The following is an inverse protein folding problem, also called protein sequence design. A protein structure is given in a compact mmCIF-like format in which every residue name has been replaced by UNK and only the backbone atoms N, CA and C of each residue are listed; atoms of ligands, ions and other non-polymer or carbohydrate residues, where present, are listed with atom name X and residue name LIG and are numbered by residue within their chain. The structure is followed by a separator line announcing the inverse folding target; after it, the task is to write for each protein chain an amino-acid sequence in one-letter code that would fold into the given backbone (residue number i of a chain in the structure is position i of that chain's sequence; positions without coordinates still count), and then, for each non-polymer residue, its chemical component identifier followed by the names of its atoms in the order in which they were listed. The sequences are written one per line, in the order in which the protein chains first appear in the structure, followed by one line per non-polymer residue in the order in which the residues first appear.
data_IF_710079213173
#
_entry.id   IF_710079213173
#
_cell.length_a   1.000
_cell.length_b   1.000
_cell.length_c   1.000
_cell.angle_alpha   90.00
_cell.angle_beta   90.00
_cell.angle_gamma   90.00
#
_symmetry.space_group_name_H-M   'P 1'
#
loop_
_entity.id
_entity.type
_entity.pdbx_description
1 polymer ?
#
# COMPACT_ATOMS: atom_id res chain seq x y z
N UNK A 1 11.86 -16.55 -53.36
CA UNK A 1 12.23 -17.34 -52.26
C UNK A 1 13.22 -16.59 -51.51
N UNK A 2 14.48 -16.30 -51.75
CA UNK A 2 15.75 -15.75 -51.58
C UNK A 2 15.29 -14.17 -50.62
N UNK A 3 14.25 -13.39 -51.44
CA UNK A 3 14.08 -11.98 -51.20
C UNK A 3 12.66 -12.27 -50.20
N UNK A 4 12.10 -12.67 -50.27
CA UNK A 4 10.68 -13.09 -49.01
C UNK A 4 11.12 -13.64 -47.44
N UNK A 5 12.69 -14.47 -48.01
CA UNK A 5 13.12 -14.86 -46.08
C UNK A 5 13.87 -14.18 -45.32
N UNK A 6 14.98 -12.66 -46.26
CA UNK A 6 15.49 -11.80 -46.29
C UNK A 6 14.18 -10.28 -45.94
N UNK A 7 12.90 -10.55 -46.64
CA UNK A 7 12.22 -9.21 -46.27
C UNK A 7 11.18 -9.84 -44.49
N UNK A 8 11.34 -11.08 -44.16
CA UNK A 8 11.05 -11.94 -43.05
C UNK A 8 12.11 -11.59 -41.99
N UNK A 9 13.45 -11.94 -42.45
CA UNK A 9 14.22 -11.84 -41.26
C UNK A 9 14.74 -10.01 -41.01
N UNK A 10 14.10 -8.98 -41.73
CA UNK A 10 14.30 -8.08 -41.33
C UNK A 10 13.01 -7.24 -40.29
N UNK A 11 12.05 -7.67 -40.90
CA UNK A 11 10.97 -7.73 -40.30
C UNK A 11 10.83 -7.72 -38.37
N UNK A 12 11.30 -9.12 -38.36
CA UNK A 12 12.26 -9.84 -37.33
C UNK A 12 12.70 -9.08 -36.50
N UNK A 13 13.75 -8.66 -36.89
CA UNK A 13 14.53 -7.86 -36.31
C UNK A 13 14.32 -6.30 -35.69
N UNK A 14 13.56 -6.12 -36.80
CA UNK A 14 13.04 -4.74 -36.85
C UNK A 14 11.73 -4.76 -35.23
N UNK A 15 10.99 -5.68 -35.39
CA UNK A 15 9.88 -5.77 -33.90
C UNK A 15 11.03 -6.38 -33.13
N UNK A 16 12.23 -6.60 -32.57
CA UNK A 16 13.08 -7.14 -31.82
C UNK A 16 13.63 -5.88 -31.35
N UNK A 17 13.71 -5.23 -31.79
CA UNK A 17 14.45 -3.28 -31.95
C UNK A 17 13.31 -2.65 -31.27
N UNK A 18 12.15 -2.87 -31.59
CA UNK A 18 11.23 -2.19 -30.90
C UNK A 18 10.53 -2.43 -29.73
N UNK A 19 10.92 -3.50 -29.49
CA UNK A 19 10.44 -4.22 -27.94
C UNK A 19 11.60 -4.09 -27.36
N UNK A 20 12.53 -4.06 -27.08
CA UNK A 20 13.57 -3.89 -26.78
C UNK A 20 13.09 -1.99 -26.21
N UNK A 21 12.83 -1.46 -26.94
CA UNK A 21 13.30 0.65 -26.79
C UNK A 21 11.91 0.72 -26.14
N UNK A 22 10.80 -0.83 -26.22
CA UNK A 22 9.96 -0.22 -25.05
C UNK A 22 9.76 -0.63 -23.66
N UNK A 23 10.75 -1.88 -23.61
CA UNK A 23 11.13 -1.72 -22.32
C UNK A 23 11.88 -1.03 -21.25
N UNK A 24 12.94 -0.32 -22.46
CA UNK A 24 14.32 0.34 -21.76
C UNK A 24 13.28 2.08 -21.33
N UNK A 25 12.54 2.23 -22.44
CA UNK A 25 11.55 3.75 -21.75
C UNK A 25 10.40 3.54 -20.96
N UNK A 26 10.18 1.96 -20.18
CA UNK A 26 9.48 2.04 -19.07
C UNK A 26 10.48 2.09 -17.82
N UNK A 27 11.40 2.05 -18.11
CA UNK A 27 12.76 1.57 -16.90
C UNK A 27 12.97 2.53 -16.57
N UNK A 28 13.05 3.79 -16.95
CA UNK A 28 13.70 4.46 -16.29
C UNK A 28 12.59 5.72 -15.97
N UNK A 29 11.61 5.56 -15.97
CA UNK A 29 10.38 6.99 -15.83
C UNK A 29 10.22 7.36 -14.10
N UNK A 30 11.25 8.25 -13.60
CA UNK A 30 11.06 8.42 -12.57
C UNK A 30 9.63 8.77 -11.81
N UNK A 31 9.15 8.41 -10.67
CA UNK A 31 8.28 8.13 -10.15
C UNK A 31 7.64 9.72 -9.21
N UNK A 32 6.70 10.15 -9.47
CA UNK A 32 6.29 11.64 -8.68
C UNK A 32 6.76 11.36 -6.91
N UNK A 33 6.92 10.52 -6.61
CA UNK A 33 7.38 10.37 -5.41
C UNK A 33 8.25 9.35 -5.07
N UNK A 34 9.29 9.55 -5.76
CA UNK A 34 10.72 8.27 -5.69
C UNK A 34 11.71 9.71 -4.72
N UNK A 35 12.42 8.91 -4.20
CA UNK A 35 12.96 9.19 -2.91
C UNK A 35 12.23 10.13 -1.31
N UNK A 36 10.74 9.77 -1.91
CA UNK A 36 10.19 10.33 -0.87
C UNK A 36 9.65 9.70 0.73
N UNK A 37 9.47 10.27 2.10
CA UNK A 37 8.52 9.30 2.91
C UNK A 37 7.97 9.83 3.18
N UNK A 38 6.44 9.29 3.07
CA UNK A 38 5.43 9.64 3.53
C UNK A 38 4.68 9.07 4.63
N UNK A 39 4.12 9.92 5.92
CA UNK A 39 3.74 9.35 6.73
C UNK A 39 2.19 9.51 6.94
N UNK A 40 1.50 8.39 6.86
CA UNK A 40 -0.05 8.77 7.28
C UNK A 40 -0.24 8.39 8.53
N UNK A 41 -1.25 8.99 9.59
CA UNK A 41 -1.60 8.28 10.72
C UNK A 41 -3.11 8.43 10.83
N UNK A 42 -3.87 7.80 11.80
CA UNK A 42 -4.96 8.29 12.41
C UNK A 42 -5.15 8.06 13.91
N UNK A 43 -6.35 8.53 14.01
CA UNK A 43 -6.28 8.73 15.91
C UNK A 43 -7.75 8.50 16.57
N UNK A 44 -7.88 7.99 17.45
CA UNK A 44 -9.26 8.01 18.02
C UNK A 44 -10.31 6.99 16.89
N UNK A 45 -9.98 5.90 16.54
CA UNK A 45 -10.46 5.30 15.56
C UNK A 45 -11.91 4.87 15.85
N UNK A 46 -11.85 4.51 17.23
CA UNK A 46 -12.73 3.66 17.74
C UNK A 46 -13.75 2.69 17.08
N UNK A 47 -13.14 2.17 16.30
CA UNK A 47 -13.92 1.04 15.24
C UNK A 47 -14.92 1.48 14.21
N UNK A 48 -14.24 2.52 13.75
CA UNK A 48 -14.72 2.87 12.42
C UNK A 48 -14.14 2.40 11.02
N UNK A 49 -14.78 1.43 11.20
CA UNK A 49 -13.59 0.47 9.99
C UNK A 49 -13.76 0.26 8.45
N UNK A 50 -14.40 1.23 8.13
CA UNK A 50 -14.31 1.81 6.60
C UNK A 50 -13.05 2.44 6.57
N UNK A 51 -12.29 3.10 8.01
CA UNK A 51 -10.99 4.36 8.03
C UNK A 51 -9.97 2.53 7.59
N UNK A 52 -10.37 1.79 7.88
CA UNK A 52 -8.94 0.71 7.55
C UNK A 52 -8.73 0.88 6.19
N UNK A 53 -9.67 0.20 5.11
CA UNK A 53 -9.39 0.17 4.03
C UNK A 53 -9.43 1.33 3.15
N UNK A 54 -9.80 2.78 3.67
CA UNK A 54 -9.38 3.51 3.13
C UNK A 54 -7.74 4.04 3.40
N UNK A 55 -7.34 3.80 4.54
CA UNK A 55 -5.75 3.56 4.34
C UNK A 55 -4.82 2.96 4.25
N UNK A 56 -5.58 1.55 3.66
CA UNK A 56 -5.00 0.83 2.53
C UNK A 56 -4.66 0.69 1.06
N UNK A 57 -5.87 1.54 0.99
CA UNK A 57 -6.05 2.28 -0.25
C UNK A 57 -4.41 3.36 -0.52
N UNK A 58 -4.97 4.08 0.28
CA UNK A 58 -4.08 5.20 0.00
C UNK A 58 -2.33 5.09 0.61
N UNK A 59 -1.96 4.47 1.48
CA UNK A 59 -0.88 3.38 1.18
C UNK A 59 0.02 2.95 0.16
N UNK A 60 -1.25 2.52 -0.58
CA UNK A 60 -1.04 1.27 -1.63
C UNK A 60 -0.91 3.11 -3.20
N UNK A 61 -1.15 3.57 -3.07
CA UNK A 61 -1.12 4.97 -4.32
C UNK A 61 0.06 5.42 -3.83
N UNK A 62 0.50 5.59 -2.06
CA UNK A 62 1.23 6.25 -2.45
C UNK A 62 2.69 6.15 -2.33
N UNK A 63 2.85 4.28 -2.46
CA UNK A 63 3.44 3.50 -2.61
C UNK A 63 4.05 3.17 -4.09
N UNK A 64 3.10 3.10 -5.07
CA UNK A 64 2.92 3.09 -6.36
C UNK A 64 3.31 4.20 -6.84
N UNK A 65 3.33 5.59 -6.53
CA UNK A 65 3.86 6.41 -6.82
C UNK A 65 5.35 6.76 -6.52
N UNK A 66 5.96 5.50 -5.77
CA UNK A 66 7.52 5.64 -5.25
C UNK A 66 8.01 5.99 -4.15
N UNK A 67 7.04 6.38 -3.03
CA UNK A 67 6.79 6.81 -1.81
C UNK A 67 7.58 5.57 -1.25
N UNK A 68 8.48 5.56 -0.22
CA UNK A 68 8.18 4.89 1.26
C UNK A 68 7.00 5.68 2.04
N UNK A 69 6.33 4.78 2.72
CA UNK A 69 5.17 5.12 3.54
C UNK A 69 4.76 4.41 4.70
N UNK A 70 5.23 5.12 5.82
CA UNK A 70 4.95 4.78 7.38
C UNK A 70 2.98 5.07 7.81
N UNK A 71 2.98 4.01 8.15
CA UNK A 71 1.55 4.29 8.42
C UNK A 71 1.77 4.10 9.82
N UNK A 72 1.19 5.33 10.88
CA UNK A 72 0.81 5.31 12.25
C UNK A 72 -0.31 5.29 12.49
N UNK A 73 -0.46 4.59 13.83
CA UNK A 73 -1.87 5.19 14.68
C UNK A 73 -1.63 5.96 15.97
N UNK A 74 -2.73 6.85 16.72
CA UNK A 74 -2.16 7.22 17.67
C UNK A 74 -3.16 6.95 18.83
N UNK A 75 -3.87 5.87 18.78
CA UNK A 75 -4.05 5.14 19.94
C UNK A 75 -5.75 5.04 20.35
N UNK A 76 -6.54 4.62 20.77
CA UNK A 76 -7.76 4.68 21.29
C UNK A 76 -8.66 3.86 20.05
N UNK A 77 -8.10 2.57 19.33
CA UNK A 77 -8.97 1.72 18.22
C UNK A 77 -9.09 0.36 18.77
N UNK A 78 -9.34 0.38 20.25
CA UNK A 78 -9.75 -1.47 20.50
C UNK A 78 -10.89 -1.21 21.34
N UNK A 79 -11.80 0.05 21.44
CA UNK A 79 -13.04 0.50 21.95
C UNK A 79 -13.97 1.39 20.83
N UNK A 80 -15.35 1.56 21.04
CA UNK A 80 -16.13 2.08 20.49
C UNK A 80 -17.37 1.65 19.78
N UNK A 81 -17.26 1.27 18.47
CA UNK A 81 -18.36 0.16 18.19
C UNK A 81 -18.45 -0.73 18.26
N UNK A 82 -19.36 -1.26 17.70
CA UNK A 82 -19.56 -3.35 18.46
C UNK A 82 -18.53 -4.52 17.78
N UNK A 83 -18.27 -3.47 16.53
CA UNK A 83 -17.16 -4.30 15.44
C UNK A 83 -15.78 -4.73 16.30
N UNK A 84 -15.45 -3.71 16.76
CA UNK A 84 -14.27 -3.80 17.98
C UNK A 84 -14.08 -4.22 19.46
N UNK A 85 -15.15 -4.00 20.26
CA UNK A 85 -15.88 -3.41 21.41
C UNK A 85 -16.08 -5.52 21.57
N UNK A 86 -16.76 -6.32 21.28
CA UNK A 86 -17.25 -7.57 21.05
C UNK A 86 -15.85 -8.36 21.36
N UNK A 87 -14.88 -8.16 20.81
CA UNK A 87 -13.59 -9.05 21.27
C UNK A 87 -12.43 -8.26 21.93
N UNK A 88 -12.72 -7.22 22.56
CA UNK A 88 -12.16 -6.52 23.04
C UNK A 88 -10.73 -5.44 22.84
N UNK A 89 -11.24 -5.27 21.07
CA UNK A 89 -10.11 -4.68 20.70
C UNK A 89 -9.25 -5.59 19.85
N UNK A 90 -9.39 -7.21 19.41
CA UNK A 90 -9.13 -7.66 18.82
C UNK A 90 -9.26 -7.83 17.65
N UNK A 91 -10.15 -7.49 17.56
CA UNK A 91 -10.66 -7.31 15.62
C UNK A 91 -10.37 -6.23 14.95
N UNK A 92 -9.62 -5.13 15.97
CA UNK A 92 -8.98 -3.83 15.58
C UNK A 92 -7.59 -4.16 15.13
N UNK A 93 -7.07 -4.88 16.04
CA UNK A 93 -5.51 -5.22 15.63
C UNK A 93 -6.07 -6.08 14.53
N UNK A 94 -6.69 -6.88 14.37
CA UNK A 94 -6.18 -7.72 12.81
C UNK A 94 -6.59 -6.79 12.08
N UNK A 95 -7.38 -5.79 12.19
CA UNK A 95 -8.17 -5.06 10.77
C UNK A 95 -6.62 -4.39 10.60
N UNK A 96 -5.89 -3.67 11.42
CA UNK A 96 -4.90 -2.59 11.61
C UNK A 96 -3.32 -3.54 11.10
N UNK A 97 -3.35 -4.54 11.21
CA UNK A 97 -2.11 -5.57 10.80
C UNK A 97 -2.73 -6.02 9.17
N UNK A 98 -3.66 -6.26 8.50
CA UNK A 98 -4.37 -6.54 7.65
C UNK A 98 -4.09 -4.72 6.79
N UNK A 99 -4.34 -3.85 7.46
CA UNK A 99 -4.05 -2.17 6.70
C UNK A 99 -2.64 -2.12 6.47
N UNK A 100 -1.74 -2.59 7.34
CA UNK A 100 -0.11 -2.59 7.02
C UNK A 100 -0.19 -1.53 7.97
N UNK A 101 -0.35 -1.45 9.60
CA UNK A 101 -0.21 -0.04 10.26
C UNK A 101 1.55 -0.79 10.64
N UNK A 102 2.67 -0.01 10.46
CA UNK A 102 3.95 -0.35 10.55
C UNK A 102 4.50 0.46 12.41
N UNK A 103 3.57 1.08 12.82
CA UNK A 103 3.72 1.55 14.71
C UNK A 103 2.66 1.81 14.79
N UNK A 104 2.26 2.13 16.19
CA UNK A 104 0.97 2.25 17.03
C UNK A 104 1.61 2.53 18.45
N UNK A 105 0.19 3.75 18.57
CA UNK A 105 0.88 3.69 20.59
C UNK A 105 -0.66 2.61 21.10
N UNK A 106 -0.34 3.33 22.30
CA UNK A 106 -1.45 3.25 23.01
C UNK A 106 -2.26 4.00 23.71
N UNK A 107 -3.13 4.06 23.34
CA UNK A 107 -4.92 5.37 24.26
C UNK A 107 -4.66 5.46 25.64
N UNK A 108 -5.88 5.81 26.06
CA UNK A 108 -6.36 5.47 27.48
C UNK A 108 -7.50 4.31 27.11
N UNK A 109 -7.71 4.15 25.72
CA UNK A 109 -9.26 2.93 25.74
C UNK A 109 -8.56 1.58 25.47
N UNK A 110 -6.99 1.48 25.01
CA UNK A 110 -6.34 0.13 25.36
C UNK A 110 -6.26 -0.39 26.36
N UNK A 111 -7.04 0.63 27.63
CA UNK A 111 -6.76 -0.05 28.88
C UNK A 111 -7.65 -0.47 29.49
N UNK A 112 -9.12 0.30 28.50
CA UNK A 112 -10.79 -0.36 29.27
C UNK A 112 -11.38 -2.04 29.44
N UNK A 113 -10.28 -2.76 29.09
CA UNK A 113 -10.17 -4.22 29.14
C UNK A 113 -9.77 -5.05 29.97
N UNK A 114 -8.57 -3.90 30.75
CA UNK A 114 -7.53 -4.82 31.64
C UNK A 114 -6.38 -5.16 30.69
N UNK A 115 -5.34 -5.38 32.09
CA UNK A 115 -4.05 -5.61 31.13
C UNK A 115 -3.80 -6.98 31.15
N UNK A 116 -4.69 -8.19 31.15
CA UNK A 116 -4.26 -9.31 31.41
C UNK A 116 -4.48 -10.48 29.86
#
# INVERSE_FOLDING_TARGET
MKHMKKLLSLLLVLCLVLSLSCTAFAAGAEKPLDGKTVILHSNDVHGAIDLYAAMAALKADYEAQGAEVILADAGDYSQGTVYVSVNKGADAVTMMNATGYDVVTLGNHEFDYGMD
#
